data_IF_661308396435
#
_entry.id   IF_661308396435
#
_cell.length_a   1.000
_cell.length_b   1.000
_cell.length_c   1.000
_cell.angle_alpha   90.00
_cell.angle_beta   90.00
_cell.angle_gamma   90.00
#
_symmetry.space_group_name_H-M   'P 1'
#
loop_
_entity.id
_entity.type
_entity.pdbx_description
1 polymer ?
#
# COMPACT_ATOMS: atom_id res chain seq x y z
N UNK A 1 -18.16 17.71 -11.72
CA UNK A 1 -17.46 16.68 -11.20
C UNK A 1 -16.39 15.79 -11.71
N UNK A 2 -14.87 16.04 -11.81
CA UNK A 2 -13.76 14.72 -12.22
C UNK A 2 -14.20 14.02 -11.42
N UNK A 3 -14.08 12.93 -12.02
CA UNK A 3 -14.47 11.48 -11.03
C UNK A 3 -13.17 10.80 -10.98
N UNK A 4 -12.61 10.98 -9.69
CA UNK A 4 -11.12 10.22 -9.61
C UNK A 4 -11.09 8.95 -10.19
N UNK A 5 -10.36 8.82 -10.63
CA UNK A 5 -9.95 6.77 -11.11
C UNK A 5 -8.84 6.08 -10.89
N UNK A 6 -8.85 5.36 -9.80
CA UNK A 6 -7.77 4.72 -8.78
C UNK A 6 -7.10 4.36 -10.08
N UNK A 7 -7.69 3.39 -11.07
CA UNK A 7 -7.20 2.66 -11.76
C UNK A 7 -5.68 2.40 -12.16
N UNK A 8 -5.53 3.55 -13.26
CA UNK A 8 -4.07 4.14 -13.25
C UNK A 8 -2.87 4.12 -12.28
N UNK A 9 -3.37 4.43 -11.01
CA UNK A 9 -2.40 4.85 -10.15
C UNK A 9 -2.28 3.35 -9.22
N UNK A 10 -3.18 2.36 -9.08
CA UNK A 10 -3.30 1.34 -8.59
C UNK A 10 -2.34 0.20 -9.56
N UNK A 11 -2.61 0.21 -10.83
CA UNK A 11 -1.97 -0.37 -11.68
C UNK A 11 -0.28 0.14 -11.77
N UNK A 12 0.26 0.97 -11.60
CA UNK A 12 1.96 1.28 -11.81
C UNK A 12 2.05 0.61 -9.79
N UNK A 13 1.66 1.04 -9.61
CA UNK A 13 1.59 0.50 -7.87
C UNK A 13 2.28 -1.13 -8.07
N UNK A 14 0.96 -1.76 -8.57
CA UNK A 14 1.16 -3.37 -9.10
C UNK A 14 2.70 -3.95 -9.85
N UNK A 15 2.42 -3.14 -10.91
CA UNK A 15 3.92 -3.08 -11.50
C UNK A 15 5.03 -3.01 -10.72
N UNK A 16 5.23 -2.26 -10.14
CA UNK A 16 6.18 -1.86 -8.82
C UNK A 16 6.84 -2.96 -8.27
N UNK A 17 5.75 -3.52 -7.69
CA UNK A 17 5.34 -4.71 -6.74
C UNK A 17 6.07 -5.66 -7.50
N UNK A 18 5.34 -5.90 -8.85
CA UNK A 18 5.77 -7.07 -9.40
C UNK A 18 7.61 -7.47 -9.73
N UNK A 19 8.24 -6.18 -10.12
CA UNK A 19 9.34 -6.13 -9.97
C UNK A 19 10.47 -6.61 -8.92
N UNK A 20 9.90 -6.67 -7.68
CA UNK A 20 10.23 -6.78 -6.29
C UNK A 20 9.75 -8.29 -5.95
N UNK A 21 8.61 -8.73 -6.45
CA UNK A 21 8.07 -9.64 -5.85
C UNK A 21 8.79 -10.94 -6.83
N UNK A 22 9.15 -12.23 -5.92
CA UNK A 22 9.75 -13.27 -6.25
C UNK A 22 9.00 -14.16 -5.39
N UNK A 23 8.21 -15.41 -5.57
CA UNK A 23 7.64 -15.85 -4.93
C UNK A 23 8.49 -17.34 -4.27
N UNK A 24 8.79 -16.83 -3.10
CA UNK A 24 9.49 -18.01 -2.70
C UNK A 24 9.02 -18.77 -1.19
N UNK A 25 9.15 -19.74 -0.40
CA UNK A 25 9.01 -20.36 0.10
C UNK A 25 8.88 -19.69 1.68
N UNK A 26 7.73 -20.03 2.44
CA UNK A 26 8.61 -19.37 3.90
C UNK A 26 9.04 -17.42 4.03
N UNK A 27 8.64 -17.01 2.60
CA UNK A 27 8.25 -15.25 2.48
C UNK A 27 7.53 -14.96 3.32
N UNK A 28 7.51 -13.67 4.04
CA UNK A 28 6.35 -12.92 4.50
C UNK A 28 6.74 -11.94 3.20
N UNK A 29 5.27 -11.66 2.99
CA UNK A 29 5.21 -9.85 2.34
C UNK A 29 4.04 -9.02 2.93
N UNK A 30 4.41 -7.46 2.88
CA UNK A 30 3.27 -7.18 3.06
C UNK A 30 3.73 -5.95 2.57
N UNK A 31 2.15 -4.77 2.97
CA UNK A 31 2.99 -3.40 2.13
C UNK A 31 2.65 -2.70 3.09
N UNK A 32 3.85 -1.71 3.55
CA UNK A 32 3.60 -0.46 4.27
C UNK A 32 3.18 0.60 3.83
N UNK A 33 2.31 1.58 4.62
CA UNK A 33 1.52 2.18 3.98
C UNK A 33 1.42 3.52 5.15
N UNK A 34 2.44 4.96 5.13
CA UNK A 34 3.16 5.83 5.74
C UNK A 34 2.29 7.13 5.39
N UNK A 35 1.28 7.18 6.28
CA UNK A 35 1.31 8.77 5.53
C UNK A 35 2.05 10.04 6.23
N UNK A 36 2.27 10.78 5.59
CA UNK A 36 3.57 12.25 6.13
C UNK A 36 2.31 13.14 5.86
N UNK A 37 2.12 13.95 7.39
CA UNK A 37 1.56 15.10 7.42
C UNK A 37 2.51 16.28 6.73
N UNK A 38 3.61 16.82 7.31
CA UNK A 38 4.33 17.84 6.88
C UNK A 38 4.38 17.83 5.77
N UNK A 39 4.26 16.43 4.63
CA UNK A 39 3.89 16.80 3.06
C UNK A 39 2.51 16.35 2.20
N UNK A 40 1.64 16.24 3.52
CA UNK A 40 0.20 15.34 2.77
C UNK A 40 0.24 14.35 2.20
N UNK A 41 1.46 13.58 2.45
CA UNK A 41 1.49 12.17 1.19
C UNK A 41 1.66 11.12 1.60
N UNK A 42 1.31 9.67 1.12
CA UNK A 42 1.17 8.37 1.49
C UNK A 42 2.58 8.05 0.82
N UNK A 43 3.31 7.43 1.68
CA UNK A 43 4.06 6.56 1.46
C UNK A 43 4.19 5.25 1.40
N UNK A 44 4.08 4.65 -0.32
CA UNK A 44 4.18 3.06 -0.09
C UNK A 44 5.31 2.35 0.11
N UNK A 45 5.52 1.66 0.58
CA UNK A 45 6.68 0.31 0.45
C UNK A 45 6.30 -0.96 0.39
N UNK A 46 6.85 -1.43 -0.29
CA UNK A 46 7.05 -3.50 -0.90
C UNK A 46 7.98 -3.67 0.25
N UNK A 47 7.33 -4.59 1.43
CA UNK A 47 8.12 -5.57 2.29
C UNK A 47 8.47 -6.73 2.10
N UNK A 48 9.22 -7.31 1.95
CA UNK A 48 9.96 -8.68 2.35
C UNK A 48 10.85 -9.22 3.82
N UNK A 49 10.02 -10.43 4.20
CA UNK A 49 11.50 -10.58 5.11
C UNK A 49 10.90 -12.62 5.26
N UNK A 50 12.40 -12.81 5.11
CA UNK A 50 12.75 -14.53 5.01
C UNK A 50 12.45 -15.01 6.71
N UNK A 51 12.37 -16.15 7.64
CA UNK A 51 12.90 -16.58 8.87
C UNK A 51 14.56 -16.45 8.33
N UNK A 52 15.12 -15.59 9.76
CA UNK A 52 16.26 -15.59 10.23
C UNK A 52 17.43 -15.04 8.54
N UNK A 53 16.74 -13.73 7.95
CA UNK A 53 16.95 -12.85 7.45
C UNK A 53 16.21 -11.61 8.21
N UNK A 54 17.50 -10.87 6.96
CA UNK A 54 17.07 -9.11 7.10
C UNK A 54 16.03 -9.09 6.26
N UNK A 55 15.09 -8.06 6.73
CA UNK A 55 13.76 -7.35 6.22
C UNK A 55 14.46 -6.87 5.04
N UNK A 56 13.62 -6.96 3.76
CA UNK A 56 14.14 -6.11 2.87
C UNK A 56 12.88 -4.85 2.59
N UNK A 57 13.00 -3.66 2.56
CA UNK A 57 11.77 -2.88 2.16
C UNK A 57 11.68 -1.83 0.71
N UNK A 58 11.20 -1.92 -0.13
CA UNK A 58 11.27 -1.24 -1.49
C UNK A 58 10.44 0.37 -1.28
N UNK A 59 10.41 1.04 -1.69
CA UNK A 59 9.68 2.19 -2.06
C UNK A 59 8.85 1.97 -3.16
N UNK A 60 7.84 1.87 -3.22
CA UNK A 60 6.91 1.66 -4.40
C UNK A 60 6.15 2.63 -4.86
N UNK A 61 6.01 3.42 -3.92
CA UNK A 61 5.47 5.10 -4.36
C UNK A 61 5.00 6.39 -3.22
N UNK A 62 4.98 6.99 -3.91
CA UNK A 62 4.78 7.99 -3.20
C UNK A 62 3.17 9.11 -4.01
N UNK A 63 2.26 9.21 -2.59
CA UNK A 63 1.25 9.61 -3.19
C UNK A 63 0.98 10.98 -2.98
N UNK A 64 0.68 12.05 -3.52
CA UNK A 64 1.27 13.21 -3.26
C UNK A 64 -0.81 14.04 -3.93
N UNK A 65 -0.36 14.63 -2.91
CA UNK A 65 -2.47 15.61 -3.50
C UNK A 65 -3.63 14.44 -3.73
N UNK A 66 -3.63 13.69 -2.45
CA UNK A 66 -4.83 12.27 -3.14
C UNK A 66 -5.48 12.54 -1.39
N UNK A 67 -6.09 12.65 -1.53
CA UNK A 67 -7.48 12.30 -0.77
C UNK A 67 -8.02 11.24 -0.25
N UNK A 68 -8.25 10.88 1.21
CA UNK A 68 -8.34 9.85 1.88
C UNK A 68 -8.97 8.74 1.31
N UNK A 69 -10.10 8.98 0.82
CA UNK A 69 -11.43 8.15 -0.08
C UNK A 69 -10.26 7.83 -1.39
N UNK A 70 -9.82 8.56 -2.17
CA UNK A 70 -8.82 8.09 -3.32
C UNK A 70 -8.04 6.88 -2.82
N UNK A 71 -7.08 7.40 -1.78
CA UNK A 71 -6.21 6.18 -1.53
C UNK A 71 -7.12 4.98 -1.02
N UNK A 72 -8.31 4.68 -0.44
CA UNK A 72 -8.91 4.03 -0.19
C UNK A 72 -9.01 2.92 -1.44
N UNK A 73 -9.66 3.70 -2.55
CA UNK A 73 -9.85 3.05 -3.50
C UNK A 73 -8.44 2.72 -4.18
N UNK A 74 -7.39 3.47 -4.29
CA UNK A 74 -5.85 2.87 -4.41
C UNK A 74 -5.97 1.64 -4.11
N UNK A 75 -5.79 1.38 -2.66
CA UNK A 75 -5.79 0.32 -2.19
C UNK A 75 -6.53 -0.94 -2.38
N UNK A 76 -7.56 -1.05 -2.58
CA UNK A 76 -8.54 -1.86 -3.29
C UNK A 76 -8.28 -2.01 -4.54
N UNK A 77 -7.35 -1.61 -5.42
CA UNK A 77 -7.34 -1.80 -6.79
C UNK A 77 -5.31 -2.78 -6.29
N UNK A 78 -4.70 -2.87 -5.80
CA UNK A 78 -3.64 -3.28 -5.24
C UNK A 78 -4.51 -4.54 -4.30
N UNK A 79 -5.17 -4.29 -3.60
CA UNK A 79 -6.01 -5.62 -2.80
C UNK A 79 -6.23 -6.69 -4.00
N UNK A 80 -6.66 -6.58 -5.15
CA UNK A 80 -7.58 -7.30 -6.13
C UNK A 80 -6.44 -7.88 -6.82
N UNK A 81 -5.46 -7.30 -7.15
CA UNK A 81 -4.13 -7.66 -7.24
C UNK A 81 -3.22 -8.89 -6.28
N UNK A 82 -3.55 -8.67 -5.16
CA UNK A 82 -2.65 -9.21 -4.27
C UNK A 82 -3.58 -9.27 -2.95
N UNK A 83 -3.22 -10.23 -2.58
CA UNK A 83 -4.00 -10.51 -0.76
C UNK A 83 -2.61 -10.26 0.05
N UNK A 84 -1.42 -9.40 -0.43
CA UNK A 84 -0.63 -8.77 1.01
C UNK A 84 -1.50 -7.97 2.04
N UNK A 85 -0.60 -8.68 3.24
CA UNK A 85 -1.21 -7.58 4.70
C UNK A 85 -1.15 -5.84 4.24
N UNK A 86 -1.64 -5.68 4.58
CA UNK A 86 -1.16 -3.81 4.89
C UNK A 86 -1.24 -3.90 6.26
N UNK A 87 0.23 -2.95 6.26
CA UNK A 87 0.54 -1.96 7.53
C UNK A 87 0.44 -0.64 7.81
N UNK A 88 -0.28 -0.07 8.40
CA UNK A 88 -0.42 1.54 8.11
C UNK A 88 0.51 2.42 9.31
N UNK A 89 0.46 3.24 9.03
CA UNK A 89 1.33 4.08 10.06
C UNK A 89 1.20 5.64 9.84
N UNK A 90 1.42 6.38 10.86
CA UNK A 90 0.96 7.79 10.56
C UNK A 90 -0.53 7.93 10.62
N UNK A 91 -1.70 7.32 10.74
CA UNK A 91 -2.96 7.44 10.11
C UNK A 91 -3.52 7.67 11.70
N UNK A 92 -4.34 8.87 11.83
CA UNK A 92 -5.22 8.63 13.07
C UNK A 92 -6.22 7.28 13.28
N UNK A 93 -7.34 7.34 14.91
CA UNK A 93 -7.96 6.27 14.64
C UNK A 93 -9.20 6.14 14.30
N UNK A 94 -9.50 7.01 13.75
CA UNK A 94 -10.84 6.70 12.57
C UNK A 94 -10.44 6.37 11.37
N UNK A 95 -9.12 7.29 10.87
CA UNK A 95 -8.39 6.95 9.70
C UNK A 95 -8.45 5.25 9.71
N UNK A 96 -7.89 4.63 10.31
CA UNK A 96 -6.97 3.39 10.62
C UNK A 96 -8.14 2.58 10.93
N UNK A 97 -9.72 2.57 11.62
CA UNK A 97 -10.64 1.86 11.73
C UNK A 97 -11.30 1.91 9.95
N UNK A 98 -11.55 3.23 9.27
CA UNK A 98 -11.85 2.88 7.88
C UNK A 98 -11.23 2.29 7.22
N UNK A 99 -10.12 2.06 6.94
CA UNK A 99 -9.06 1.82 6.17
C UNK A 99 -9.16 0.07 6.40
N UNK A 100 -9.08 -0.23 8.05
CA UNK A 100 -9.60 -2.35 8.17
C UNK A 100 -10.60 -1.99 7.58
N UNK A 101 -12.04 -1.12 7.74
CA UNK A 101 -13.29 -1.83 7.17
C UNK A 101 -13.48 -1.61 5.65
N UNK A 102 -13.13 -0.73 5.30
CA UNK A 102 -12.95 -0.19 3.64
C UNK A 102 -12.19 -1.26 2.64
N UNK A 103 -10.79 -1.43 2.96
CA UNK A 103 -10.13 -2.19 2.24
C UNK A 103 -9.78 -3.93 2.68
N UNK A 104 -10.88 -4.34 2.31
CA UNK A 104 -10.99 -6.06 3.11
C UNK A 104 -10.15 -6.77 2.15
N UNK A 105 -9.76 -7.72 3.34
CA UNK A 105 -8.47 -8.59 2.76
C UNK A 105 -9.11 -9.43 1.98
#
# INVERSE_FOLDING_TARGET
>A
MNSFNPQPIGKKICEQIARHFKQTRQTRYWIAIAYYSPNDCYNLFFNSRRPHHWQRSWPIAILNDLEFDELIAVLNVIRQQYHFTFEYSGFNHLELDRLQHEVKR
#
